data_IF_740641764133
#
_entry.id   IF_740641764133
#
_cell.length_a   1.000
_cell.length_b   1.000
_cell.length_c   1.000
_cell.angle_alpha   90.00
_cell.angle_beta   90.00
_cell.angle_gamma   90.00
#
_symmetry.space_group_name_H-M   'P 1'
#
loop_
_entity.id
_entity.type
_entity.pdbx_description
1 polymer ?
#
# COMPACT_ATOMS: atom_id res chain seq x y z
N UNK A 1 -12.13 -10.68 -19.37
CA UNK A 1 -10.98 -9.97 -18.55
C UNK A 1 -10.24 -9.14 -18.55
N UNK A 2 -10.36 -7.70 -17.63
CA UNK A 2 -9.91 -6.99 -18.24
C UNK A 2 -7.95 -7.43 -18.15
N UNK A 3 -7.39 -6.75 -18.79
CA UNK A 3 -5.35 -7.06 -18.72
C UNK A 3 -5.12 -6.10 -17.47
N UNK A 4 -4.43 -6.58 -16.84
CA UNK A 4 -3.45 -6.28 -16.06
C UNK A 4 -2.95 -5.04 -16.65
N UNK A 5 -2.35 -3.77 -16.12
CA UNK A 5 -1.91 -2.96 -16.90
C UNK A 5 -1.03 -2.39 -15.62
N UNK A 6 0.32 -1.74 -16.04
CA UNK A 6 1.01 -1.01 -15.10
C UNK A 6 0.06 0.04 -14.85
N UNK A 7 -0.07 0.62 -13.36
CA UNK A 7 -0.99 1.99 -13.20
C UNK A 7 0.16 3.18 -13.39
N UNK A 8 -0.38 4.51 -13.88
CA UNK A 8 0.94 5.99 -13.16
C UNK A 8 1.11 5.88 -11.71
N UNK A 9 2.21 6.25 -12.03
CA UNK A 9 3.10 6.84 -10.64
C UNK A 9 1.91 8.03 -10.13
N UNK A 10 1.70 7.43 -8.49
CA UNK A 10 1.09 8.15 -7.76
C UNK A 10 1.81 8.71 -6.67
N UNK A 11 1.74 9.83 -5.79
CA UNK A 11 2.49 10.00 -4.55
C UNK A 11 2.32 9.14 -2.98
N UNK A 12 2.53 8.57 -2.44
CA UNK A 12 1.96 7.89 -1.43
C UNK A 12 2.64 8.20 0.11
N UNK A 13 1.85 8.15 1.16
CA UNK A 13 2.77 8.02 2.14
C UNK A 13 2.51 7.26 3.05
N UNK A 14 2.87 6.59 4.17
CA UNK A 14 2.66 5.39 5.15
C UNK A 14 3.06 6.43 6.46
N UNK A 15 2.39 5.41 7.54
CA UNK A 15 2.23 5.33 8.89
C UNK A 15 1.84 4.40 9.47
N UNK A 16 2.59 4.34 11.00
CA UNK A 16 2.22 3.11 11.48
C UNK A 16 1.69 3.34 13.06
N UNK A 17 0.38 3.14 13.46
CA UNK A 17 0.14 3.02 14.81
C UNK A 17 -0.78 2.31 15.50
N UNK A 18 -0.65 2.05 16.93
CA UNK A 18 -1.50 0.93 17.39
C UNK A 18 -0.58 0.69 18.23
N UNK A 19 -0.75 -0.72 19.28
CA UNK A 19 0.73 -0.80 19.92
C UNK A 19 0.39 -2.75 20.33
N UNK A 20 1.89 -3.04 20.23
CA UNK A 20 2.18 -4.48 20.47
C UNK A 20 1.26 -5.43 19.34
N UNK A 21 0.33 -5.94 19.12
CA UNK A 21 -0.08 -6.96 18.77
C UNK A 21 -0.85 -6.65 17.59
N UNK A 22 -1.41 -5.04 18.25
CA UNK A 22 -2.58 -4.40 17.33
C UNK A 22 -1.66 -3.04 16.54
N UNK A 23 -0.56 -3.40 15.91
CA UNK A 23 0.26 -2.67 15.50
C UNK A 23 -0.23 -2.52 13.95
N UNK A 24 -0.51 -1.56 13.39
CA UNK A 24 -0.86 -1.38 11.52
C UNK A 24 -0.39 -0.36 11.34
N UNK A 25 0.07 -1.22 9.89
CA UNK A 25 0.66 -0.40 8.88
C UNK A 25 -0.18 0.22 7.85
N UNK A 26 -0.34 1.46 7.75
CA UNK A 26 -1.10 1.81 6.57
C UNK A 26 -0.52 2.65 5.80
N UNK A 27 -0.66 2.42 4.55
CA UNK A 27 -0.20 2.98 3.09
C UNK A 27 -1.36 3.66 2.46
N UNK A 28 -1.32 5.16 2.30
CA UNK A 28 -2.58 5.81 1.43
C UNK A 28 -1.46 6.50 0.40
N UNK A 29 -2.56 6.52 -0.98
CA UNK A 29 -2.01 7.07 -2.04
C UNK A 29 -2.91 8.49 -2.11
N UNK A 30 -2.92 9.19 -3.15
CA UNK A 30 -3.30 10.64 -3.20
C UNK A 30 -3.47 10.53 -4.74
N UNK A 31 -4.60 10.48 -5.54
CA UNK A 31 -4.95 10.25 -6.84
C UNK A 31 -3.83 11.21 -7.97
N UNK A 32 -3.94 10.53 -8.89
CA UNK A 32 -3.21 11.65 -9.89
C UNK A 32 -2.99 13.07 -9.85
N UNK A 33 -1.63 13.50 -10.37
CA UNK A 33 -1.87 14.64 -10.38
C UNK A 33 -2.51 15.70 -10.73
N UNK A 34 -3.53 15.17 -12.08
CA UNK A 34 -4.14 15.62 -12.44
C UNK A 34 -5.44 15.88 -12.02
N UNK A 35 -6.08 15.79 -10.65
CA UNK A 35 -7.29 15.39 -10.55
C UNK A 35 -7.38 17.00 -10.27
N UNK A 36 -8.80 16.98 -10.11
CA UNK A 36 -9.32 18.45 -10.09
C UNK A 36 -9.48 18.49 -8.47
N UNK A 37 -8.88 18.07 -7.42
CA UNK A 37 -8.49 18.16 -6.21
C UNK A 37 -7.45 17.46 -6.06
N UNK A 38 -6.13 18.03 -5.88
CA UNK A 38 -4.28 17.48 -5.66
C UNK A 38 -4.83 17.00 -4.34
N UNK A 39 -4.10 16.10 -3.94
CA UNK A 39 -3.93 15.80 -2.88
C UNK A 39 -5.07 15.05 -1.98
N UNK A 40 -6.12 15.04 -2.54
CA UNK A 40 -7.13 14.09 -1.56
C UNK A 40 -6.74 12.51 -1.68
N UNK A 41 -6.88 11.98 -0.52
CA UNK A 41 -6.38 10.62 -0.25
C UNK A 41 -7.23 9.75 -1.31
N UNK A 42 -6.43 8.93 -2.05
CA UNK A 42 -7.27 7.99 -3.16
C UNK A 42 -7.76 7.02 -2.38
N UNK A 43 -7.16 6.10 -1.92
CA UNK A 43 -6.89 4.72 -1.46
C UNK A 43 -6.05 4.61 -0.13
N UNK A 44 -6.63 3.68 0.69
CA UNK A 44 -6.15 3.33 1.87
C UNK A 44 -5.82 2.15 1.95
N UNK A 45 -4.48 1.03 2.18
CA UNK A 45 -4.32 -0.24 2.65
C UNK A 45 -3.77 -0.11 3.51
N UNK A 46 -4.39 -1.29 4.40
CA UNK A 46 -3.39 -1.20 5.92
C UNK A 46 -3.55 -2.62 5.93
N UNK A 47 -2.36 -3.10 6.85
CA UNK A 47 -1.70 -4.19 7.11
C UNK A 47 -1.54 -4.15 8.48
N UNK A 48 -2.03 -5.45 9.08
CA UNK A 48 -1.62 -5.81 10.91
C UNK A 48 -0.77 -7.04 10.30
N UNK A 49 -0.11 -7.33 11.70
CA UNK A 49 1.05 -8.45 11.66
C UNK A 49 0.28 -9.51 11.02
N UNK A 50 -0.78 -10.11 11.04
CA UNK A 50 -0.52 -11.14 9.77
C UNK A 50 -0.28 -10.92 8.57
N UNK A 51 -1.28 -10.05 7.98
CA UNK A 51 -1.48 -9.36 6.69
C UNK A 51 -0.19 -9.08 6.01
N UNK A 52 0.56 -7.96 6.95
CA UNK A 52 1.96 -7.75 6.27
C UNK A 52 3.06 -8.90 6.17
N UNK A 53 3.11 -9.98 7.26
CA UNK A 53 3.58 -11.02 6.96
C UNK A 53 3.11 -12.33 6.12
N UNK A 54 2.27 -12.20 5.57
CA UNK A 54 1.60 -12.91 3.99
C UNK A 54 2.24 -11.61 2.90
N UNK A 55 2.04 -10.49 2.72
CA UNK A 55 2.57 -10.20 1.59
C UNK A 55 3.65 -9.85 1.69
N UNK A 56 4.82 -9.86 3.09
CA UNK A 56 6.40 -10.19 2.75
C UNK A 56 6.73 -11.21 2.03
N UNK A 57 6.10 -12.78 2.47
CA UNK A 57 5.97 -14.06 1.86
C UNK A 57 5.84 -13.92 0.26
N UNK A 58 4.65 -13.26 -0.24
CA UNK A 58 4.59 -13.05 -1.39
C UNK A 58 5.74 -12.11 -2.39
N UNK A 59 5.98 -11.36 -1.52
CA UNK A 59 7.09 -10.23 -2.38
C UNK A 59 8.32 -11.20 -2.38
N UNK A 60 8.56 -12.17 -1.20
CA UNK A 60 10.03 -12.68 -0.98
C UNK A 60 10.18 -13.65 -1.67
N UNK A 61 8.96 -14.68 -2.16
CA UNK A 61 8.79 -15.77 -2.93
C UNK A 61 8.99 -15.39 -5.07
N UNK A 62 8.40 -14.23 -4.83
CA UNK A 62 8.55 -13.61 -6.64
C UNK A 62 9.72 -12.79 -6.63
N UNK A 63 10.43 -12.07 -5.75
CA UNK A 63 11.41 -11.15 -6.24
C UNK A 63 12.57 -11.61 -5.40
N UNK A 64 12.67 -12.62 -4.90
CA UNK A 64 13.86 -13.16 -3.98
C UNK A 64 14.91 -12.48 -2.85
N UNK A 65 13.74 -11.63 -2.41
CA UNK A 65 14.26 -10.72 -1.24
C UNK A 65 14.60 -11.62 0.39
N UNK A 66 15.79 -11.36 0.60
CA UNK A 66 16.56 -11.80 1.64
C UNK A 66 16.76 -11.53 2.82
#
# INVERSE_FOLDING_TARGET
>A
MERNALHGEVSGTYSVFGQDERLVLQIDTYGSLERKIPGKKSQTVQFDRKSAEQLFRILKDEFGFR
#
